data_IF_344878388137
#
_entry.id   IF_344878388137
#
_cell.length_a   1.000
_cell.length_b   1.000
_cell.length_c   1.000
_cell.angle_alpha   90.00
_cell.angle_beta   90.00
_cell.angle_gamma   90.00
#
_symmetry.space_group_name_H-M   'P 1'
#
loop_
_entity.id
_entity.type
_entity.pdbx_description
1 polymer ?
#
# COMPACT_ATOMS: atom_id res chain seq x y z
N UNK A 1 -65.60 -53.68 44.52
CA UNK A 1 -64.20 -53.16 44.16
C UNK A 1 -64.31 -52.39 42.73
N UNK A 2 -63.92 -50.85 42.93
CA UNK A 2 -63.67 -50.61 41.70
C UNK A 2 -62.33 -49.94 41.59
N UNK A 3 -61.69 -50.47 40.84
CA UNK A 3 -60.45 -50.23 40.34
C UNK A 3 -60.12 -48.65 39.38
N UNK A 4 -59.65 -48.12 39.60
CA UNK A 4 -59.11 -46.75 39.38
C UNK A 4 -58.03 -46.68 38.64
N UNK A 5 -58.07 -46.64 37.17
CA UNK A 5 -56.88 -47.04 36.77
C UNK A 5 -55.99 -45.08 36.52
N UNK A 6 -54.93 -44.80 36.95
CA UNK A 6 -54.03 -43.42 36.98
C UNK A 6 -53.63 -43.45 35.76
N UNK A 7 -53.32 -42.76 34.49
CA UNK A 7 -52.71 -42.30 33.43
C UNK A 7 -51.67 -41.17 33.73
N UNK A 8 -50.33 -41.99 33.97
CA UNK A 8 -48.88 -40.78 33.69
C UNK A 8 -48.86 -39.99 32.43
N UNK A 9 -49.62 -38.86 32.39
CA UNK A 9 -48.66 -38.03 30.77
C UNK A 9 -47.47 -37.81 31.15
N UNK A 10 -46.38 -38.50 30.40
CA UNK A 10 -44.72 -37.88 30.34
C UNK A 10 -45.24 -36.83 29.23
N UNK A 11 -44.06 -36.00 30.24
CA UNK A 11 -44.37 -34.55 28.95
C UNK A 11 -42.67 -34.64 28.67
N UNK A 12 -42.92 -35.00 27.40
CA UNK A 12 -41.52 -34.71 26.44
C UNK A 12 -41.24 -33.54 26.34
N UNK A 13 -40.10 -33.27 27.53
CA UNK A 13 -39.09 -31.50 27.03
C UNK A 13 -38.55 -31.72 26.22
N UNK A 14 -39.21 -31.13 24.68
CA UNK A 14 -37.81 -31.43 23.83
C UNK A 14 -36.51 -30.05 23.71
N UNK A 15 -35.73 -30.24 23.94
CA UNK A 15 -34.54 -29.07 23.82
C UNK A 15 -34.22 -29.01 22.95
N UNK A 16 -34.41 -27.89 21.67
CA UNK A 16 -34.19 -27.18 21.20
C UNK A 16 -32.41 -26.57 21.06
N UNK A 17 -31.57 -27.53 20.59
CA UNK A 17 -30.11 -27.09 21.34
C UNK A 17 -30.19 -25.52 19.68
N UNK A 18 -30.29 -24.22 19.85
CA UNK A 18 -29.71 -23.73 18.87
C UNK A 18 -28.50 -24.15 18.04
N UNK A 19 -28.60 -24.18 16.73
CA UNK A 19 -27.57 -24.71 15.46
C UNK A 19 -26.77 -23.43 15.64
N UNK A 20 -25.39 -23.80 15.85
CA UNK A 20 -24.33 -22.42 15.95
C UNK A 20 -24.36 -22.28 14.22
N UNK A 21 -24.21 -21.50 14.30
CA UNK A 21 -24.22 -20.62 12.99
C UNK A 21 -22.37 -20.60 12.51
N UNK A 22 -22.15 -21.28 11.57
CA UNK A 22 -20.63 -21.03 11.47
C UNK A 22 -20.29 -19.59 11.36
N UNK A 23 -19.21 -19.11 12.31
CA UNK A 23 -18.75 -17.48 12.32
C UNK A 23 -18.51 -17.83 10.23
N UNK A 24 -19.28 -16.70 9.63
CA UNK A 24 -18.52 -16.57 8.63
C UNK A 24 -17.01 -15.30 8.72
N UNK A 25 -16.27 -16.39 7.93
CA UNK A 25 -15.15 -16.25 7.66
C UNK A 25 -15.60 -14.96 6.95
N UNK A 26 -15.36 -13.58 7.39
CA UNK A 26 -15.00 -12.39 6.80
C UNK A 26 -13.88 -11.94 6.33
N UNK A 27 -13.82 -11.97 4.80
CA UNK A 27 -12.58 -12.17 3.98
C UNK A 27 -11.78 -10.76 4.35
N UNK A 28 -10.46 -10.94 4.91
CA UNK A 28 -9.87 -9.75 5.04
C UNK A 28 -9.89 -8.47 4.56
N UNK A 29 -9.53 -7.25 4.80
CA UNK A 29 -9.79 -6.10 3.83
C UNK A 29 -9.05 -6.40 3.10
N UNK A 30 -8.54 -5.94 1.64
CA UNK A 30 -8.00 -5.85 0.84
C UNK A 30 -6.28 -5.25 0.89
N UNK A 31 -6.31 -4.35 1.82
CA UNK A 31 -5.54 -3.79 2.48
C UNK A 31 -4.22 -4.41 3.65
N UNK A 32 -5.60 -5.22 4.44
CA UNK A 32 -5.09 -5.88 5.17
C UNK A 32 -4.14 -7.47 4.62
N UNK A 33 -4.09 -7.90 3.38
CA UNK A 33 -3.65 -8.57 2.48
C UNK A 33 -1.62 -8.16 2.11
N UNK A 34 -1.67 -6.86 1.84
CA UNK A 34 -0.43 -6.42 1.35
C UNK A 34 -0.06 -5.41 2.45
N UNK A 35 1.56 -5.74 2.69
CA UNK A 35 2.69 -4.87 3.20
C UNK A 35 3.88 -4.25 2.85
N UNK A 36 4.44 -3.12 2.63
CA UNK A 36 5.78 -2.53 1.96
C UNK A 36 6.38 -2.05 3.18
N UNK A 37 7.95 -2.73 3.29
CA UNK A 37 8.59 -2.03 4.31
C UNK A 37 10.16 -1.23 3.22
N UNK A 38 10.29 -0.40 3.90
CA UNK A 38 12.27 -0.34 3.16
C UNK A 38 13.34 -1.11 4.45
N UNK A 39 13.88 -1.71 3.46
CA UNK A 39 15.20 -2.62 4.00
C UNK A 39 16.27 -1.93 4.02
N UNK A 40 17.14 -2.07 4.60
CA UNK A 40 18.86 -1.26 4.45
C UNK A 40 19.43 -2.63 3.94
N UNK A 41 20.69 -2.24 3.91
CA UNK A 41 21.58 -3.18 2.69
C UNK A 41 21.74 -4.52 3.38
N UNK A 42 21.31 -4.45 5.05
CA UNK A 42 21.09 -6.22 5.07
C UNK A 42 19.86 -6.67 5.07
N UNK A 43 19.31 -6.26 4.15
CA UNK A 43 17.66 -6.96 4.28
C UNK A 43 16.65 -6.46 5.88
N UNK A 44 17.33 -5.84 6.51
CA UNK A 44 16.82 -5.63 8.11
C UNK A 44 15.49 -4.23 7.59
N UNK A 45 14.17 -4.43 8.03
CA UNK A 45 13.00 -2.95 7.86
C UNK A 45 14.06 -2.47 8.88
N UNK A 46 14.00 -0.89 7.97
CA UNK A 46 14.13 -0.12 8.59
C UNK A 46 13.00 0.49 9.97
N UNK A 47 13.59 1.67 10.51
CA UNK A 47 12.67 2.20 11.63
C UNK A 47 11.56 2.72 11.10
N UNK A 48 10.56 2.40 11.83
CA UNK A 48 9.14 2.99 11.50
C UNK A 48 7.94 3.23 12.32
N UNK A 49 7.48 4.31 12.06
CA UNK A 49 6.97 4.94 13.15
C UNK A 49 4.86 5.09 12.45
N UNK A 50 4.02 4.85 12.92
CA UNK A 50 2.72 5.53 12.72
C UNK A 50 2.46 6.57 13.69
N UNK A 51 2.41 8.05 12.52
CA UNK A 51 1.56 9.34 13.68
C UNK A 51 0.83 10.09 12.65
N UNK A 52 -0.76 10.14 13.17
CA UNK A 52 -1.78 10.98 12.57
C UNK A 52 -1.99 10.08 11.48
N UNK A 53 -2.29 8.52 11.69
CA UNK A 53 -2.40 7.39 10.80
C UNK A 53 -2.08 7.02 9.64
N UNK A 54 -0.66 8.05 9.42
CA UNK A 54 0.45 7.74 8.79
C UNK A 54 1.88 7.34 8.93
N UNK A 55 2.42 6.29 8.10
CA UNK A 55 3.42 5.70 8.24
C UNK A 55 4.74 6.66 7.65
N UNK A 56 5.76 6.95 8.38
CA UNK A 56 7.02 7.39 8.67
C UNK A 56 8.19 6.08 9.33
N UNK A 57 9.07 6.32 7.97
CA UNK A 57 10.61 5.65 8.10
C UNK A 57 11.34 6.50 8.75
N UNK A 58 12.65 6.20 9.43
CA UNK A 58 13.41 6.70 9.39
C UNK A 58 14.74 6.57 9.01
N UNK A 59 14.94 6.98 7.75
CA UNK A 59 16.35 7.15 6.78
C UNK A 59 17.56 7.79 7.36
N UNK A 60 18.35 7.75 6.97
CA UNK A 60 19.64 7.80 6.95
C UNK A 60 20.64 8.68 5.94
N UNK A 61 20.88 9.49 5.63
CA UNK A 61 21.66 10.61 4.36
C UNK A 61 22.73 9.56 4.18
N UNK A 62 23.38 9.40 2.50
CA UNK A 62 24.05 8.46 2.10
C UNK A 62 23.80 7.01 2.21
N UNK A 63 23.03 6.07 3.12
CA UNK A 63 22.82 4.65 2.96
C UNK A 63 21.73 4.69 1.93
N UNK A 64 22.29 3.10 1.19
CA UNK A 64 20.89 2.84 0.32
C UNK A 64 19.99 1.98 1.30
N UNK A 65 18.83 1.96 0.38
CA UNK A 65 17.71 1.12 0.58
C UNK A 65 17.14 0.78 -0.22
N UNK A 66 16.03 -0.44 -0.07
CA UNK A 66 15.01 -1.22 -0.71
C UNK A 66 13.74 -0.81 -0.54
N UNK A 67 12.71 -1.38 -1.59
CA UNK A 67 11.86 -1.30 -1.15
C UNK A 67 11.48 -2.80 -1.24
N UNK A 68 10.65 -3.64 -0.17
CA UNK A 68 10.29 -4.54 -0.53
C UNK A 68 8.43 -4.85 -0.12
N UNK A 69 7.69 -5.01 -1.28
CA UNK A 69 6.28 -5.16 -0.99
C UNK A 69 5.86 -6.76 -0.85
N UNK A 70 4.91 -6.88 -0.10
CA UNK A 70 4.56 -8.52 0.31
C UNK A 70 2.95 -8.45 0.46
N UNK A 71 3.02 -9.83 -0.70
CA UNK A 71 1.80 -10.51 -0.74
C UNK A 71 1.36 -11.53 -0.12
N UNK A 72 0.45 -11.09 1.18
CA UNK A 72 -0.47 -11.97 1.41
C UNK A 72 -1.13 -13.01 0.97
N UNK A 73 -2.07 -12.42 0.00
CA UNK A 73 -3.45 -12.68 -0.55
C UNK A 73 -2.84 -13.86 -1.08
N UNK A 74 -3.67 -14.89 -1.64
CA UNK A 74 -3.81 -16.25 -2.62
C UNK A 74 -3.90 -15.87 -4.19
N UNK A 75 -3.37 -14.84 -5.04
CA UNK A 75 -4.04 -13.88 -5.91
C UNK A 75 -2.74 -13.01 -6.34
N UNK A 76 -1.96 -13.46 -7.38
CA UNK A 76 -1.03 -13.09 -8.39
C UNK A 76 -1.40 -11.42 -8.53
N UNK A 77 -0.46 -10.24 -8.24
CA UNK A 77 -1.11 -8.87 -8.71
C UNK A 77 0.39 -8.07 -9.25
N UNK A 78 0.19 -6.98 -10.03
CA UNK A 78 1.04 -6.27 -10.60
C UNK A 78 0.92 -5.00 -9.63
N UNK A 79 2.07 -4.63 -8.97
CA UNK A 79 2.47 -3.45 -8.29
C UNK A 79 3.40 -2.30 -8.41
N UNK A 80 2.34 -1.31 -8.82
CA UNK A 80 3.27 -0.01 -9.51
C UNK A 80 3.62 0.89 -8.75
N UNK A 81 4.99 0.91 -8.27
CA UNK A 81 5.74 1.82 -7.15
C UNK A 81 6.02 3.33 -7.88
N UNK A 82 6.20 4.03 -6.76
CA UNK A 82 6.62 5.75 -7.09
C UNK A 82 7.36 5.91 -6.18
N UNK A 83 8.87 5.96 -6.55
CA UNK A 83 9.85 6.81 -5.37
C UNK A 83 10.05 8.46 -5.79
N UNK A 84 9.25 9.08 -4.52
CA UNK A 84 9.53 10.77 -4.69
C UNK A 84 8.64 11.22 -6.44
N UNK A 85 7.56 10.51 -6.40
CA UNK A 85 6.69 10.89 -7.31
C UNK A 85 7.36 10.58 -8.85
N UNK A 86 8.45 10.05 -9.03
CA UNK A 86 8.82 9.06 -9.75
C UNK A 86 8.15 7.83 -10.07
N UNK A 87 8.29 7.20 -11.34
CA UNK A 87 8.02 5.37 -11.61
C UNK A 87 9.79 4.75 -11.25
N UNK A 88 9.50 3.76 -10.56
CA UNK A 88 10.85 3.49 -10.34
C UNK A 88 11.05 2.27 -12.07
N UNK A 89 10.22 2.16 -12.73
CA UNK A 89 10.62 1.22 -14.09
C UNK A 89 11.24 2.49 -15.13
N UNK A 90 10.66 3.55 -14.89
CA UNK A 90 11.06 4.14 -16.42
C UNK A 90 11.56 5.73 -16.27
N UNK A 91 11.60 6.18 -14.16
CA UNK A 91 12.12 7.48 -14.22
C UNK A 91 11.41 8.69 -13.83
N UNK A 92 9.95 8.46 -14.98
CA UNK A 92 9.32 9.37 -15.11
C UNK A 92 8.22 10.02 -14.27
N UNK A 93 7.50 10.62 -14.39
CA UNK A 93 6.52 10.94 -13.34
C UNK A 93 5.75 9.99 -13.24
N UNK A 94 5.13 9.34 -11.80
CA UNK A 94 4.90 8.35 -11.64
C UNK A 94 2.87 8.34 -12.03
N UNK A 95 2.41 7.06 -12.56
CA UNK A 95 0.98 7.63 -13.14
C UNK A 95 1.00 5.76 -12.73
N UNK A 96 -0.53 5.64 -12.28
CA UNK A 96 -1.61 4.11 -12.08
C UNK A 96 -1.29 3.40 -12.96
N UNK A 97 -1.26 3.85 -14.54
CA UNK A 97 -1.48 3.31 -16.12
C UNK A 97 -0.07 2.39 -16.35
N UNK A 98 0.98 3.09 -15.63
CA UNK A 98 2.40 2.42 -16.15
C UNK A 98 2.11 0.94 -15.33
N UNK A 99 3.64 -0.08 -16.14
CA UNK A 99 3.51 -1.34 -15.78
C UNK A 99 4.03 -1.18 -14.71
N UNK A 100 4.09 -2.49 -13.56
CA UNK A 100 4.85 -2.38 -12.55
C UNK A 100 5.38 -3.67 -12.66
N UNK A 101 5.92 -4.23 -11.04
CA UNK A 101 6.50 -5.59 -11.23
C UNK A 101 5.44 -6.30 -10.76
N UNK A 102 6.01 -8.03 -11.14
CA UNK A 102 4.57 -9.02 -10.69
C UNK A 102 5.25 -9.46 -9.65
N UNK A 103 3.79 -9.99 -8.36
CA UNK A 103 4.15 -10.37 -7.52
C UNK A 103 2.99 -11.39 -7.04
N UNK A 104 3.48 -12.80 -7.03
CA UNK A 104 2.65 -14.28 -6.65
C UNK A 104 1.99 -13.95 -5.97
N UNK A 105 0.98 -14.64 -5.15
CA UNK A 105 0.55 -15.20 -4.43
C UNK A 105 1.38 -15.52 -3.44
N UNK A 106 0.89 -15.25 -1.84
CA UNK A 106 1.90 -15.15 -0.71
C UNK A 106 3.55 -15.56 -1.41
N UNK A 107 3.56 -14.45 -2.17
CA UNK A 107 5.29 -13.89 -2.71
C UNK A 107 5.49 -12.09 -1.99
N UNK A 108 6.71 -12.39 -1.93
CA UNK A 108 7.71 -11.11 -2.39
C UNK A 108 8.37 -10.50 -3.52
N UNK A 109 8.60 -9.30 -3.52
CA UNK A 109 8.89 -8.36 -4.59
C UNK A 109 9.93 -7.88 -3.62
N UNK A 110 11.41 -7.64 -4.17
CA UNK A 110 12.33 -6.16 -3.26
C UNK A 110 12.60 -5.75 -4.59
N UNK A 111 12.67 -4.40 -4.84
CA UNK A 111 13.30 -3.27 -5.80
C UNK A 111 14.45 -2.45 -5.36
N UNK A 112 15.54 -2.60 -5.85
CA UNK A 112 16.59 -2.38 -5.61
C UNK A 112 16.94 -0.72 -6.05
N UNK A 113 16.26 -0.15 -6.92
CA UNK A 113 16.39 0.74 -7.32
C UNK A 113 15.88 1.14 -8.62
N UNK A 114 16.08 2.65 -8.99
CA UNK A 114 15.59 3.14 -10.43
C UNK A 114 16.18 1.84 -11.67
N UNK A 115 14.84 1.09 -12.58
CA UNK A 115 15.47 0.58 -13.40
C UNK A 115 16.19 1.49 -14.60
N UNK A 116 17.44 0.50 -15.02
CA UNK A 116 18.25 1.72 -16.40
C UNK A 116 18.10 0.30 -17.04
N UNK A 117 17.98 -1.02 -17.10
CA UNK A 117 17.42 -2.04 -18.02
C UNK A 117 17.00 -3.21 -17.51
N UNK A 118 16.85 -4.15 -18.11
CA UNK A 118 16.24 -5.55 -17.85
C UNK A 118 17.53 -5.99 -16.25
N UNK A 119 18.65 -5.84 -16.45
CA UNK A 119 19.76 -6.39 -16.16
C UNK A 119 20.24 -5.84 -14.80
N UNK A 120 20.06 -4.28 -14.62
CA UNK A 120 20.52 -3.26 -14.16
C UNK A 120 19.59 -2.18 -13.26
N UNK A 121 20.14 -1.92 -12.04
CA UNK A 121 19.00 -0.94 -11.03
C UNK A 121 20.57 0.45 -11.33
N UNK A 122 19.69 1.42 -11.03
CA UNK A 122 20.68 2.64 -9.91
C UNK A 122 20.04 2.62 -9.01
N UNK A 123 20.50 1.94 -7.69
CA UNK A 123 20.36 1.89 -6.15
C UNK A 123 19.72 3.12 -5.71
N UNK A 124 18.78 3.13 -4.57
CA UNK A 124 17.99 3.95 -4.00
C UNK A 124 18.91 3.91 -2.86
N UNK A 125 19.05 5.43 -2.77
CA UNK A 125 20.51 5.86 -1.71
C UNK A 125 19.35 7.14 -1.23
N UNK A 126 19.33 6.94 0.16
CA UNK A 126 19.05 8.56 0.95
C UNK A 126 20.17 9.56 0.78
N UNK A 127 19.23 10.78 0.12
CA UNK A 127 20.00 11.69 0.45
C UNK A 127 18.98 13.53 0.15
N UNK A 128 20.09 14.51 0.04
CA UNK A 128 19.03 15.83 0.60
C UNK A 128 18.08 15.89 -0.64
N UNK A 129 17.02 16.91 -0.25
CA UNK A 129 16.09 17.26 -0.97
C UNK A 129 16.25 17.40 -2.54
N UNK A 130 17.51 18.44 -2.38
CA UNK A 130 18.13 18.88 -3.83
C UNK A 130 19.04 18.04 -4.58
N UNK A 131 19.39 16.92 -3.83
CA UNK A 131 20.22 16.34 -5.08
C UNK A 131 19.68 14.75 -5.12
N UNK A 132 18.03 15.13 -4.98
CA UNK A 132 17.03 13.67 -4.93
C UNK A 132 16.86 13.60 -6.59
N UNK A 133 16.96 12.69 -6.88
CA UNK A 133 16.57 12.38 -8.42
C UNK A 133 15.32 13.12 -9.14
N UNK A 134 13.86 13.18 -8.18
CA UNK A 134 13.01 14.15 -8.78
C UNK A 134 13.39 15.34 -8.32
N UNK A 135 14.48 16.03 -7.55
CA UNK A 135 14.64 17.21 -7.86
C UNK A 135 15.35 17.99 -9.33
N UNK A 136 16.53 16.73 -9.78
CA UNK A 136 17.26 17.34 -10.72
C UNK A 136 16.22 16.99 -11.70
N UNK A 137 15.43 16.62 -11.75
CA UNK A 137 14.14 16.23 -12.58
C UNK A 137 13.25 17.55 -12.81
N UNK A 138 13.22 18.12 -12.11
CA UNK A 138 12.39 19.65 -11.76
C UNK A 138 11.22 19.55 -11.03
N UNK A 139 11.14 18.79 -10.48
CA UNK A 139 9.89 18.25 -9.68
C UNK A 139 10.22 17.44 -8.18
N UNK A 140 10.22 18.65 -6.96
CA UNK A 140 9.98 18.40 -5.51
C UNK A 140 9.04 17.93 -5.14
N UNK A 141 7.95 18.11 -5.30
CA UNK A 141 7.08 18.30 -4.59
C UNK A 141 6.67 16.87 -3.82
N UNK A 142 6.92 16.16 -4.53
CA UNK A 142 6.78 14.70 -3.53
C UNK A 142 7.62 13.76 -2.96
N UNK A 143 8.71 14.82 -2.97
CA UNK A 143 10.23 14.09 -2.43
C UNK A 143 10.01 13.31 -0.68
N UNK A 144 9.99 12.55 -0.47
CA UNK A 144 9.61 11.78 0.64
C UNK A 144 8.62 11.25 0.78
N UNK A 145 8.30 10.77 -0.25
CA UNK A 145 7.26 9.88 -0.31
C UNK A 145 7.12 8.70 -0.88
N UNK A 146 6.63 7.22 -0.80
CA UNK A 146 6.98 6.40 -1.41
C UNK A 146 5.30 5.87 -1.59
N UNK A 147 4.61 5.12 -2.83
CA UNK A 147 3.58 4.85 -2.99
C UNK A 147 3.49 3.57 -3.96
N UNK A 148 2.95 2.60 -3.63
CA UNK A 148 2.41 1.33 -4.20
C UNK A 148 1.06 1.08 -4.43
N UNK A 149 0.43 1.03 -5.74
CA UNK A 149 -0.63 0.57 -6.16
C UNK A 149 -0.45 -0.43 -6.75
N UNK A 150 -1.48 -1.27 -5.96
CA UNK A 150 -1.49 -2.90 -6.55
C UNK A 150 -2.71 -2.97 -7.36
N UNK A 151 -3.04 -4.24 -8.34
CA UNK A 151 -3.72 -4.27 -9.39
C UNK A 151 -3.93 -5.99 -9.38
N UNK A 152 -4.83 -6.78 -8.97
CA UNK A 152 -5.17 -7.84 -8.56
C UNK A 152 -4.80 -8.60 -10.60
N UNK A 153 -4.61 -9.78 -10.91
CA UNK A 153 -4.59 -10.42 -12.34
C UNK A 153 -5.82 -10.79 -12.19
N UNK A 154 -6.18 -10.60 -13.61
CA UNK A 154 -7.64 -11.05 -13.72
C UNK A 154 -8.19 -12.49 -14.22
N UNK A 155 -8.89 -13.11 -13.17
CA UNK A 155 -9.57 -14.20 -13.11
C UNK A 155 -9.32 -15.15 -14.88
N UNK A 156 -8.94 -16.13 -15.43
CA UNK A 156 -9.63 -16.40 -16.85
C UNK A 156 -10.65 -17.13 -16.21
N UNK A 157 -11.70 -16.38 -16.76
CA UNK A 157 -13.32 -16.92 -17.50
C UNK A 157 -12.99 -18.47 -17.22
N UNK A 158 -14.04 -19.37 -16.11
CA UNK A 158 -14.12 -20.60 -16.68
C UNK A 158 -14.72 -21.00 -17.60
N UNK A 159 -13.78 -22.23 -18.08
CA UNK A 159 -14.00 -23.04 -19.90
C UNK A 159 -15.76 -22.87 -20.05
N UNK A 160 -16.38 -23.43 -19.12
CA UNK A 160 -17.72 -23.45 -19.63
C UNK A 160 -18.70 -22.11 -19.82
N UNK A 161 -17.97 -20.93 -20.03
CA UNK A 161 -18.52 -19.71 -20.42
C UNK A 161 -17.65 -19.19 -21.60
N UNK A 162 -16.47 -20.32 -22.16
CA UNK A 162 -16.08 -19.62 -23.42
C UNK A 162 -16.85 -20.20 -24.49
N UNK A 163 -17.81 -21.19 -24.56
CA UNK A 163 -18.64 -21.30 -25.68
C UNK A 163 -19.69 -20.88 -25.92
N UNK A 164 -19.29 -19.75 -26.79
CA UNK A 164 -20.73 -19.41 -27.64
C UNK A 164 -19.89 -18.81 -28.99
N UNK A 165 -19.98 -19.64 -29.58
CA UNK A 165 -19.54 -19.67 -31.65
C UNK A 165 -19.74 -18.49 -31.56
N UNK A 166 -19.08 -17.48 -31.65
CA UNK A 166 -18.74 -15.83 -32.44
C UNK A 166 -19.09 -16.34 -33.98
N UNK A 167 -20.23 -16.47 -34.80
CA UNK A 167 -20.81 -15.89 -36.14
C UNK A 167 -20.04 -15.02 -36.51
N UNK A 168 -19.17 -16.09 -37.49
CA UNK A 168 -18.19 -15.51 -38.34
C UNK A 168 -18.73 -14.30 -39.46
N UNK A 169 -18.24 -13.05 -39.27
CA UNK A 169 -19.14 -12.39 -40.32
C UNK A 169 -17.55 -11.81 -40.85
N UNK A 170 -17.47 -12.13 -42.33
CA UNK A 170 -16.39 -11.82 -43.07
C UNK A 170 -16.69 -10.53 -43.75
N UNK A 171 -14.55 -10.21 -43.30
CA UNK A 171 -14.05 -9.32 -44.65
C UNK A 171 -14.62 -7.70 -44.63
N UNK A 172 -14.02 -6.66 -44.66
CA UNK A 172 -14.27 -4.96 -44.94
C UNK A 172 -12.58 -4.53 -45.28
N UNK A 173 -11.71 -4.44 -45.79
CA UNK A 173 -10.77 -4.01 -46.50
C UNK A 173 -10.15 -2.83 -46.22
N UNK A 174 -9.07 -2.99 -45.68
CA UNK A 174 -7.97 -1.99 -45.91
C UNK A 174 -8.33 -0.49 -46.03
N UNK A 175 -7.98 0.25 -45.28
CA UNK A 175 -7.31 1.89 -46.11
C UNK A 175 -6.68 2.47 -45.29
N UNK A 176 -5.30 2.51 -45.83
CA UNK A 176 -3.96 3.43 -45.55
C UNK A 176 -4.61 4.80 -45.50
N UNK A 177 -4.29 5.60 -44.65
CA UNK A 177 -4.05 7.15 -44.53
C UNK A 177 -2.92 7.53 -44.06
N UNK A 178 -2.00 8.92 -44.60
CA UNK A 178 -0.76 8.74 -44.03
C UNK A 178 -0.47 9.96 -43.22
N UNK A 179 0.55 9.53 -42.47
CA UNK A 179 1.01 11.14 -41.22
C UNK A 179 1.31 12.19 -42.17
N UNK A 180 1.11 13.17 -41.26
CA UNK A 180 1.02 14.76 -41.43
C UNK A 180 2.39 15.13 -40.34
N UNK A 181 3.70 14.70 -40.46
CA UNK A 181 5.17 16.00 -40.32
C UNK A 181 4.40 17.38 -40.44
N UNK A 182 4.83 17.90 -39.24
CA UNK A 182 4.88 19.24 -39.42
C UNK A 182 5.60 19.64 -37.94
N UNK A 183 7.00 19.89 -38.39
CA UNK A 183 8.21 20.92 -37.66
C UNK A 183 7.32 22.37 -37.50
N UNK A 184 8.08 22.85 -36.30
CA UNK A 184 7.34 24.37 -36.24
C UNK A 184 8.39 24.65 -34.96
N UNK A 185 9.31 25.76 -35.36
CA UNK A 185 10.22 26.22 -34.73
C UNK A 185 9.62 27.66 -34.09
N UNK A 186 9.97 28.04 -32.47
CA UNK A 186 10.29 29.12 -32.07
C UNK A 186 9.17 29.25 -30.90
N UNK A 187 10.18 29.10 -29.73
CA UNK A 187 10.64 30.38 -29.13
C UNK A 187 11.38 29.92 -28.00
N UNK A 188 12.44 30.46 -28.43
CA UNK A 188 13.28 31.13 -27.25
C UNK A 188 13.13 32.66 -26.73
N UNK A 189 12.31 32.69 -25.61
CA UNK A 189 11.83 33.71 -24.99
C UNK A 189 12.68 33.25 -23.65
N UNK A 190 13.50 34.04 -23.20
CA UNK A 190 14.07 34.87 -22.05
C UNK A 190 13.67 34.07 -20.67
N UNK A 191 14.16 33.24 -19.69
CA UNK A 191 14.33 33.59 -18.22
C UNK A 191 15.64 32.95 -18.14
N UNK A 192 16.26 33.94 -18.02
CA UNK A 192 17.44 34.51 -17.38
C UNK A 192 17.33 35.64 -16.49
N UNK A 193 16.72 35.39 -15.33
CA UNK A 193 16.91 36.52 -14.07
C UNK A 193 15.33 35.67 -13.31
N UNK A 194 15.93 35.00 -12.47
CA UNK A 194 15.39 34.01 -11.19
C UNK A 194 16.00 33.06 -10.75
N UNK A 195 17.38 32.91 -10.37
CA UNK A 195 17.89 32.35 -9.15
C UNK A 195 17.91 32.65 -8.23
N UNK A 196 15.91 32.99 -7.84
CA UNK A 196 15.84 32.35 -6.91
C UNK A 196 16.91 31.53 -6.19
N UNK A 197 17.74 31.56 -4.99
CA UNK A 197 17.51 30.80 -3.84
C UNK A 197 16.83 29.71 -4.15
N UNK A 198 16.52 28.62 -4.24
CA UNK A 198 16.40 27.73 -3.94
C UNK A 198 16.15 27.36 -2.43
N UNK A 199 15.35 27.39 -1.57
CA UNK A 199 15.49 27.52 -0.36
C UNK A 199 15.78 26.03 -0.09
N UNK A 200 16.61 25.59 0.47
CA UNK A 200 17.21 24.36 0.80
C UNK A 200 16.05 23.04 1.82
N UNK A 201 15.03 22.80 0.89
CA UNK A 201 13.61 22.28 2.13
C UNK A 201 14.65 21.38 2.56
N UNK A 202 14.98 21.27 3.91
CA UNK A 202 15.62 20.36 4.75
C UNK A 202 14.77 18.85 4.84
N UNK A 203 15.06 17.82 5.13
CA UNK A 203 14.75 16.50 4.69
C UNK A 203 15.57 15.72 3.75
N UNK A 204 14.71 14.50 3.42
CA UNK A 204 15.27 13.25 2.41
C UNK A 204 14.83 13.60 1.60
N UNK A 205 15.73 12.94 0.56
CA UNK A 205 14.69 12.09 -0.93
C UNK A 205 15.59 11.31 -1.29
N UNK A 206 15.27 10.65 -1.91
CA UNK A 206 16.10 9.71 -3.04
C UNK A 206 16.58 10.00 -4.36
N UNK A 207 18.35 9.90 -4.14
CA UNK A 207 19.32 10.05 -5.10
C UNK A 207 19.57 8.83 -5.95
N UNK A 208 19.65 8.84 -7.47
CA UNK A 208 20.59 7.80 -8.43
C UNK A 208 21.74 7.68 -7.52
N UNK A 209 21.76 6.35 -7.32
CA UNK A 209 22.90 5.17 -6.88
C UNK A 209 23.73 5.12 -8.11
N UNK A 210 24.68 3.65 -7.45
CA UNK A 210 25.28 3.33 -8.07
C UNK A 210 24.50 2.42 -8.85
N UNK A 211 25.52 1.57 -9.86
CA UNK A 211 24.51 0.80 -11.08
C UNK A 211 24.95 -0.67 -10.01
N UNK A 212 24.00 -1.50 -10.01
CA UNK A 212 23.36 -2.73 -9.36
C UNK A 212 22.98 -3.46 -10.05
N UNK A 213 23.74 -4.86 -10.55
CA UNK A 213 22.85 -6.01 -11.07
C UNK A 213 21.58 -6.35 -10.42
N UNK A 214 20.32 -6.36 -11.37
CA UNK A 214 19.05 -6.62 -11.08
C UNK A 214 18.21 -7.15 -12.05
N UNK A 215 18.33 -8.70 -12.25
CA UNK A 215 17.48 -8.90 -13.12
C UNK A 215 16.16 -9.13 -13.21
N UNK A 216 15.73 -8.99 -14.58
CA UNK A 216 13.45 -9.06 -14.34
C UNK A 216 13.42 -9.43 -16.20
N UNK A 217 12.36 -10.08 -16.17
CA UNK A 217 11.86 -10.72 -17.51
C UNK A 217 10.53 -9.83 -17.42
N UNK A 218 10.38 -9.31 -18.77
CA UNK A 218 9.04 -8.86 -19.27
C UNK A 218 7.86 -9.96 -19.25
N UNK A 219 7.09 -10.04 -18.69
CA UNK A 219 6.05 -11.22 -19.15
C UNK A 219 4.39 -10.41 -19.35
N UNK A 220 3.47 -11.05 -20.14
CA UNK A 220 2.06 -10.88 -20.35
C UNK A 220 1.57 -10.43 -18.52
N UNK A 221 0.47 -9.83 -18.65
CA UNK A 221 -0.14 -9.17 -17.30
C UNK A 221 -1.59 -8.09 -17.86
N UNK A 222 -2.85 -9.36 -17.68
CA UNK A 222 -4.13 -8.39 -17.39
C UNK A 222 -4.87 -8.26 -16.10
N UNK A 223 -4.44 -6.60 -15.80
CA UNK A 223 -4.91 -6.49 -14.58
C UNK A 223 -6.84 -6.78 -15.00
N UNK A 224 -7.37 -7.44 -13.59
CA UNK A 224 -8.88 -7.06 -13.56
C UNK A 224 -9.62 -5.71 -13.66
N UNK A 225 -9.29 -4.86 -13.41
CA UNK A 225 -9.80 -3.29 -13.18
C UNK A 225 -8.29 -2.15 -13.56
N UNK A 226 -8.72 -1.22 -14.06
CA UNK A 226 -8.40 0.20 -14.44
C UNK A 226 -7.19 0.36 -13.16
N UNK A 227 -7.96 0.56 -11.87
CA UNK A 227 -8.21 1.07 -10.96
C UNK A 227 -7.37 -0.12 -9.91
N UNK A 228 -6.97 0.49 -9.29
CA UNK A 228 -6.36 -0.37 -7.70
C UNK A 228 -6.97 -0.91 -7.15
N UNK A 229 -6.31 -2.20 -6.30
CA UNK A 229 -7.40 -2.62 -5.34
C UNK A 229 -6.88 -1.93 -4.03
N UNK A 230 -5.71 -1.60 -4.14
CA UNK A 230 -5.27 -0.85 -3.27
C UNK A 230 -4.11 -0.44 -3.20
N UNK A 231 -3.87 1.01 -2.64
CA UNK A 231 -2.94 1.95 -2.63
C UNK A 231 -2.31 2.10 -1.11
N UNK A 232 -0.93 2.21 -1.13
CA UNK A 232 0.08 2.18 0.12
C UNK A 232 0.57 3.35 -0.14
N UNK A 233 0.95 3.84 1.05
CA UNK A 233 1.69 4.69 1.31
C UNK A 233 2.52 4.94 2.36
N UNK A 234 3.72 5.38 2.15
CA UNK A 234 5.06 5.58 3.17
C UNK A 234 5.48 7.12 3.16
N UNK A 235 6.16 7.71 4.00
CA UNK A 235 6.85 8.79 4.17
C UNK A 235 7.88 8.36 4.36
N UNK A 236 9.21 8.85 4.15
CA UNK A 236 10.66 9.11 4.94
C UNK A 236 11.25 10.18 4.95
N UNK A 237 12.33 10.60 6.12
CA UNK A 237 12.83 11.49 6.38
C UNK A 237 13.72 11.17 7.55
N UNK A 238 14.59 11.65 7.26
CA UNK A 238 15.59 11.95 8.79
C UNK A 238 15.60 12.44 10.48
N UNK A 239 15.89 12.25 11.06
CA UNK A 239 15.53 12.22 12.51
C UNK A 239 14.52 14.34 13.06
N UNK A 240 15.90 14.96 12.67
CA UNK A 240 15.29 16.12 12.29
C UNK A 240 13.79 16.38 11.60
N UNK A 241 13.70 15.84 10.71
CA UNK A 241 12.43 16.13 9.42
C UNK A 241 11.42 15.58 10.14
N UNK A 242 11.50 14.20 11.03
CA UNK A 242 10.17 13.41 11.38
C UNK A 242 9.97 14.24 12.57
N UNK A 243 10.80 14.84 13.49
CA UNK A 243 10.66 15.28 14.74
C UNK A 243 9.96 16.17 14.85
N UNK A 244 10.27 17.26 13.28
CA UNK A 244 9.28 18.33 12.82
C UNK A 244 7.92 18.01 12.55
N UNK A 245 7.54 16.97 11.67
CA UNK A 245 6.81 16.13 11.19
C UNK A 245 5.59 16.02 12.32
N UNK A 246 6.61 16.42 14.09
CA UNK A 246 5.61 15.50 15.20
C UNK A 246 5.81 14.04 15.34
N UNK A 247 6.59 13.59 14.51
CA UNK A 247 6.63 11.89 15.05
C UNK A 247 7.80 11.90 16.70
N UNK A 248 7.02 10.53 17.15
CA UNK A 248 7.61 10.67 18.34
C UNK A 248 8.33 8.97 18.09
N UNK A 249 9.80 9.96 17.91
CA UNK A 249 11.27 8.37 17.65
C UNK A 249 11.48 8.03 18.68
N UNK A 250 11.15 8.58 20.24
CA UNK A 250 11.68 8.18 21.51
C UNK A 250 10.42 6.92 21.80
N UNK A 251 9.37 6.90 21.76
CA UNK A 251 8.29 6.36 22.36
C UNK A 251 8.13 7.34 23.76
N UNK A 252 8.94 8.65 23.79
CA UNK A 252 8.56 9.09 25.57
C UNK A 252 7.48 10.31 25.72
N UNK A 253 6.46 10.48 25.01
CA UNK A 253 5.18 10.61 25.34
C UNK A 253 4.47 9.95 25.12
N UNK A 254 3.96 8.63 24.67
CA UNK A 254 3.61 7.52 24.59
C UNK A 254 3.46 7.06 26.10
N UNK A 255 5.02 7.08 26.55
CA UNK A 255 5.60 6.35 27.57
C UNK A 255 5.06 7.06 28.91
N UNK A 256 5.25 8.25 29.12
CA UNK A 256 4.64 9.35 29.93
C UNK A 256 3.40 9.19 29.99
N UNK A 257 2.45 9.46 28.89
CA UNK A 257 0.87 9.44 29.07
C UNK A 257 0.56 7.38 29.98
N UNK A 258 0.47 7.25 28.94
CA UNK A 258 0.55 5.19 29.54
C UNK A 258 1.21 5.23 31.07
N UNK A 259 2.34 5.56 31.69
CA UNK A 259 2.58 5.88 32.83
C UNK A 259 2.16 6.56 33.64
N UNK A 260 1.12 7.67 33.55
CA UNK A 260 0.59 8.77 34.07
C UNK A 260 -0.81 7.74 34.39
N UNK A 261 -1.25 7.74 33.03
CA UNK A 261 -2.49 6.80 33.47
C UNK A 261 -2.81 5.21 34.11
N UNK A 262 -1.42 4.96 33.87
CA UNK A 262 -1.48 3.55 35.12
C UNK A 262 -1.13 4.22 36.01
N UNK A 263 -0.80 4.83 36.71
CA UNK A 263 -0.53 5.65 38.01
C UNK A 263 -1.86 6.34 38.57
N UNK A 264 -2.64 6.47 37.52
CA UNK A 264 -3.94 7.46 37.94
C UNK A 264 -5.08 5.61 38.12
N UNK A 265 -4.86 4.98 37.17
CA UNK A 265 -5.70 4.13 37.04
C UNK A 265 -5.99 3.43 38.00
N UNK A 266 -7.48 3.60 39.03
CA UNK A 266 -8.36 2.84 40.19
C UNK A 266 -9.08 2.03 40.09
N UNK A 267 -8.76 0.66 39.91
CA UNK A 267 -9.65 -0.38 39.35
C UNK A 267 -10.57 -0.70 40.18
N UNK A 268 -10.78 0.14 41.25
CA UNK A 268 -11.95 -0.19 42.24
C UNK A 268 -12.88 0.89 42.70
N UNK A 269 -13.09 1.70 41.43
CA UNK A 269 -13.88 2.77 41.40
C UNK A 269 -15.64 2.11 42.47
N UNK A 270 -15.35 2.93 43.62
CA UNK A 270 -16.62 2.99 44.35
C UNK A 270 -17.70 3.53 43.92
N UNK A 271 -19.01 3.03 43.55
CA UNK A 271 -20.33 3.68 43.23
C UNK A 271 -21.28 3.38 42.18
N UNK A 272 -20.80 2.37 41.39
CA UNK A 272 -21.96 1.71 40.78
C UNK A 272 -22.31 0.45 41.14
N UNK A 273 -23.26 -0.12 41.29
CA UNK A 273 -24.34 -1.35 41.83
C UNK A 273 -24.50 -2.11 40.27
N UNK A 274 -24.39 -1.49 39.66
CA UNK A 274 -24.50 -2.23 38.17
C UNK A 274 -23.71 -1.11 36.70
N UNK A 275 -23.03 -2.02 35.65
CA UNK A 275 -22.28 -1.13 34.96
C UNK A 275 -23.33 -0.82 34.38
N UNK A 276 -22.73 0.67 33.92
CA UNK A 276 -23.97 1.53 33.30
C UNK A 276 -23.52 1.17 31.78
N UNK A 277 -24.27 1.11 30.50
CA UNK A 277 -24.26 1.03 29.36
C UNK A 277 -23.11 2.34 28.91
N UNK A 278 -22.41 1.95 27.92
CA UNK A 278 -21.23 2.92 26.85
C UNK A 278 -22.55 4.18 26.72
N UNK A 279 -22.46 5.46 26.41
CA UNK A 279 -22.82 6.43 25.76
C UNK A 279 -23.88 6.12 24.39
N UNK A 280 -23.20 5.08 23.57
CA UNK A 280 -23.68 4.95 22.42
C UNK A 280 -23.81 3.59 22.21
N UNK A 281 -24.46 2.55 23.63
CA UNK A 281 -24.96 1.32 23.64
C UNK A 281 -26.21 1.41 23.35
N UNK A 282 -27.14 1.03 22.44
CA UNK A 282 -28.85 0.47 21.86
C UNK A 282 -28.74 -0.73 22.60
N UNK A 283 -29.78 -1.22 23.49
CA UNK A 283 -30.27 -2.53 23.80
C UNK A 283 -30.73 -2.49 22.22
N UNK A 284 -30.27 -4.17 21.68
CA UNK A 284 -31.13 -5.02 20.86
C UNK A 284 -32.03 -5.28 21.29
N UNK A 285 -33.15 -5.05 20.39
CA UNK A 285 -34.75 -5.29 20.33
C UNK A 285 -34.51 -6.76 20.51
N UNK A 286 -35.14 -7.73 21.40
CA UNK A 286 -35.16 -8.71 21.69
C UNK A 286 -36.71 -9.40 20.81
#
# INVERSE_FOLDING_TARGET
>A
MRVTTRWILAAFLSFTVPAMTPAQDVAPAAWESWSFDLLDDSGKPLPTFLHGGRTYVLGTAGRRYQVRVRNESGRRAEVVVSVDGRDVIDGGPSSMEKRGYLVDGHGEVRIDGYRLSESAVAAFRFGTVARSYAAMEGDARDVGVIGVAIFPERRPLPAAMRESPAREKSAGSVQDAPAPSAAGPGSRSQEALGAARKEQRPGLGTTFGEERDSHVRQVAFLRESSRPSVVLTLRYDDRPGLLAAGVDLDGRRCREDDARQRRTADPFRRDARYAPPPRNWTPSAG
#
